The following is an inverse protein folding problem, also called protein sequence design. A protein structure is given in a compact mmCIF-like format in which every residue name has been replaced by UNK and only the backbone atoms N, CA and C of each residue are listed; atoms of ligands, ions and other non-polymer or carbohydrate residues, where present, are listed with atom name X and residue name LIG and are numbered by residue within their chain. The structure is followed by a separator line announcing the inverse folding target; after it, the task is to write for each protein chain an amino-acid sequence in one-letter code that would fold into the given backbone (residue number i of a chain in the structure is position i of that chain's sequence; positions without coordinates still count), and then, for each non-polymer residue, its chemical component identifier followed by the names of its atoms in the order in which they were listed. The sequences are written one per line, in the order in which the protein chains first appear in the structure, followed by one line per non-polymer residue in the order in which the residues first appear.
data_IF_620523440185
#
_entry.id   IF_620523440185
#
_cell.length_a   1.000
_cell.length_b   1.000
_cell.length_c   1.000
_cell.angle_alpha   90.00
_cell.angle_beta   90.00
_cell.angle_gamma   90.00
#
_symmetry.space_group_name_H-M   'P 1'
#
loop_
_entity.id
_entity.type
_entity.pdbx_description
1 polymer ?
#
# COMPACT_ATOMS: atom_id res chain seq x y z
N UNK A 1 -65.82 3.91 30.70
CA UNK A 1 -64.94 2.82 30.55
C UNK A 1 -64.49 2.54 29.14
N UNK A 2 -63.42 2.88 28.90
CA UNK A 2 -62.66 2.00 27.30
C UNK A 2 -61.02 3.14 27.25
N UNK A 3 -60.33 2.97 27.84
CA UNK A 3 -58.88 2.63 28.23
C UNK A 3 -58.02 2.63 26.55
N UNK A 4 -56.86 3.53 27.34
CA UNK A 4 -55.52 3.76 26.15
C UNK A 4 -55.67 4.64 24.83
N UNK A 5 -54.06 4.81 25.10
CA UNK A 5 -52.55 4.65 25.22
C UNK A 5 -52.21 5.76 24.73
N UNK A 6 -51.25 6.32 25.84
CA UNK A 6 -49.83 7.01 25.33
C UNK A 6 -48.82 6.48 24.58
N UNK A 7 -48.88 6.85 23.22
CA UNK A 7 -47.27 6.86 23.09
C UNK A 7 -46.53 7.05 22.65
N UNK A 8 -45.39 7.51 23.30
CA UNK A 8 -44.27 8.27 23.32
C UNK A 8 -43.27 7.83 22.62
N UNK A 9 -43.33 8.99 20.92
CA UNK A 9 -42.08 8.38 20.11
C UNK A 9 -41.06 9.13 20.05
N UNK A 10 -39.94 8.51 20.85
CA UNK A 10 -38.12 8.96 20.94
C UNK A 10 -37.47 7.64 20.06
N UNK A 11 -36.74 8.31 19.45
CA UNK A 11 -35.50 7.27 19.27
C UNK A 11 -35.47 6.46 18.77
N UNK A 12 -34.88 6.54 17.37
CA UNK A 12 -34.00 6.05 16.17
C UNK A 12 -33.43 7.03 15.48
N UNK A 13 -32.06 7.29 15.62
CA UNK A 13 -31.28 7.91 15.05
C UNK A 13 -29.85 7.25 16.15
N UNK A 14 -28.93 6.22 15.57
CA UNK A 14 -27.73 6.46 15.54
C UNK A 14 -27.11 4.67 14.93
N UNK A 15 -26.96 4.51 13.59
CA UNK A 15 -25.99 3.31 13.13
C UNK A 15 -25.64 3.59 11.90
N UNK A 16 -24.95 5.16 11.39
CA UNK A 16 -24.36 5.23 10.50
C UNK A 16 -22.78 5.50 10.34
N UNK A 17 -22.18 5.70 11.67
CA UNK A 17 -20.65 6.01 11.64
C UNK A 17 -19.84 5.26 11.48
N UNK A 18 -20.06 3.71 11.77
CA UNK A 18 -19.01 3.14 12.07
C UNK A 18 -18.43 2.26 10.56
N UNK A 19 -18.76 3.23 9.36
CA UNK A 19 -18.27 2.48 8.55
C UNK A 19 -17.24 3.71 7.23
N UNK A 20 -17.69 5.13 8.09
CA UNK A 20 -16.71 5.80 7.57
C UNK A 20 -15.73 6.11 8.00
N UNK A 21 -15.44 5.64 9.27
CA UNK A 21 -13.72 5.45 10.60
C UNK A 21 -12.73 4.27 9.21
N UNK A 22 -13.39 3.40 9.19
CA UNK A 22 -12.59 2.21 8.92
C UNK A 22 -11.90 2.23 7.45
N UNK A 23 -13.17 3.14 6.70
CA UNK A 23 -12.12 3.86 5.35
C UNK A 23 -11.64 4.90 5.33
N UNK A 24 -11.21 5.73 6.31
CA UNK A 24 -10.50 6.51 6.56
C UNK A 24 -9.22 6.16 7.10
N UNK A 25 -8.94 4.93 7.37
CA UNK A 25 -7.64 4.56 7.67
C UNK A 25 -7.12 3.83 7.18
N UNK A 26 -7.50 3.23 6.29
CA UNK A 26 -6.81 2.51 5.10
C UNK A 26 -5.87 3.47 4.10
N UNK A 27 -4.86 2.54 3.27
CA UNK A 27 -3.94 3.09 2.10
C UNK A 27 -4.94 3.30 0.66
N UNK A 28 -5.20 4.40 0.21
CA UNK A 28 -5.55 4.15 -1.12
C UNK A 28 -5.11 2.96 -1.89
N UNK A 29 -6.12 2.76 -2.97
CA UNK A 29 -5.31 2.41 -4.14
C UNK A 29 -4.87 3.80 -4.66
N UNK A 30 -3.24 3.96 -5.35
CA UNK A 30 -2.43 4.59 -6.14
C UNK A 30 -3.11 4.93 -7.55
N UNK A 31 -4.01 5.85 -7.94
CA UNK A 31 -4.94 5.93 -9.18
C UNK A 31 -3.70 7.21 -10.25
N UNK A 32 -3.09 6.17 -11.51
CA UNK A 32 -2.49 7.30 -12.37
C UNK A 32 -0.85 6.97 -12.26
N UNK A 33 -0.77 5.80 -11.02
CA UNK A 33 0.68 5.38 -10.58
C UNK A 33 1.32 5.18 -11.72
N UNK A 34 1.18 4.90 -12.71
CA UNK A 34 2.13 4.34 -14.33
C UNK A 34 2.76 5.11 -14.73
N UNK A 35 2.15 6.56 -14.10
CA UNK A 35 2.56 8.09 -15.28
C UNK A 35 3.31 8.97 -14.44
N UNK A 36 4.01 7.91 -12.73
CA UNK A 36 4.69 8.59 -11.75
C UNK A 36 5.95 8.47 -12.48
N UNK A 37 7.03 9.03 -11.41
CA UNK A 37 8.83 8.48 -11.80
C UNK A 37 8.48 6.94 -11.65
N UNK A 38 8.97 6.61 -12.22
CA UNK A 38 10.08 4.83 -12.12
C UNK A 38 11.35 5.09 -11.82
N UNK A 39 11.10 4.51 -10.44
CA UNK A 39 12.51 4.89 -9.91
C UNK A 39 13.75 4.06 -10.25
N UNK A 40 13.02 2.11 -9.79
CA UNK A 40 13.89 1.05 -10.37
C UNK A 40 13.50 -0.19 -10.79
N UNK A 41 13.82 -1.52 -11.44
CA UNK A 41 13.03 -2.76 -11.30
C UNK A 41 13.88 -3.71 -10.72
N UNK A 42 13.56 -4.43 -10.00
CA UNK A 42 14.50 -5.75 -10.11
C UNK A 42 13.49 -6.98 -10.39
N UNK A 43 14.32 -7.84 -10.74
CA UNK A 43 13.85 -9.30 -10.99
C UNK A 43 14.26 -10.34 -9.61
N UNK A 44 13.07 -11.34 -8.98
CA UNK A 44 13.26 -12.24 -8.20
C UNK A 44 13.00 -13.33 -8.70
N UNK A 45 14.33 -14.59 -9.02
CA UNK A 45 14.46 -15.80 -9.20
C UNK A 45 13.60 -16.47 -7.80
N UNK A 46 13.21 -17.49 -8.89
CA UNK A 46 13.34 -19.26 -7.83
C UNK A 46 14.97 -19.28 -7.41
N UNK A 47 14.48 -19.74 -5.90
CA UNK A 47 15.47 -19.48 -4.78
C UNK A 47 16.16 -18.83 -3.93
N UNK A 48 15.72 -17.17 -4.38
CA UNK A 48 16.28 -16.22 -3.50
C UNK A 48 14.74 -16.08 -2.36
N UNK A 49 15.73 -15.90 -1.33
CA UNK A 49 14.67 -15.94 0.65
C UNK A 49 13.62 -14.54 0.10
N UNK A 50 12.93 -14.08 -0.86
CA UNK A 50 11.94 -13.27 -1.01
C UNK A 50 11.62 -13.83 -2.35
N UNK A 51 11.42 -15.11 -2.75
CA UNK A 51 10.59 -15.79 -3.57
C UNK A 51 9.13 -15.87 -3.08
N UNK A 52 8.53 -16.23 -2.19
CA UNK A 52 7.57 -16.41 -1.77
C UNK A 52 7.18 -15.32 -0.85
N UNK A 53 6.35 -14.17 -0.97
CA UNK A 53 5.05 -14.09 -2.32
C UNK A 53 5.78 -13.06 -3.35
N UNK A 54 7.61 -12.68 -3.77
CA UNK A 54 7.91 -11.07 -4.40
C UNK A 54 8.39 -11.98 -5.80
N UNK A 55 8.78 -13.61 -5.61
CA UNK A 55 9.15 -13.88 -7.12
C UNK A 55 8.58 -13.17 -8.47
N UNK A 56 9.24 -12.37 -9.39
CA UNK A 56 8.21 -11.95 -10.42
C UNK A 56 9.36 -10.78 -11.08
N UNK A 57 8.96 -10.16 -11.94
CA UNK A 57 9.67 -8.58 -12.06
C UNK A 57 8.53 -7.48 -11.33
N UNK A 58 9.44 -6.77 -10.55
CA UNK A 58 8.56 -5.44 -10.17
C UNK A 58 9.65 -4.21 -10.59
N UNK A 59 8.53 -3.27 -10.56
CA UNK A 59 8.76 -1.45 -10.90
C UNK A 59 8.74 -1.13 -9.49
N UNK A 60 9.20 -0.10 -9.41
CA UNK A 60 9.18 0.54 -8.09
C UNK A 60 8.78 1.96 -8.99
N UNK A 61 7.46 2.49 -8.71
CA UNK A 61 7.17 3.69 -8.67
C UNK A 61 6.91 4.58 -7.61
N UNK A 62 7.28 5.96 -8.05
CA UNK A 62 7.07 7.23 -6.33
C UNK A 62 6.49 8.46 -6.98
N UNK A 63 5.19 9.03 -6.82
CA UNK A 63 4.89 9.84 -6.86
C UNK A 63 5.87 11.67 -6.14
N UNK A 64 5.40 12.78 -6.84
CA UNK A 64 6.45 13.38 -6.55
C UNK A 64 6.81 14.04 -5.61
N UNK A 65 5.98 13.68 -4.29
CA UNK A 65 6.73 13.65 -3.05
C UNK A 65 7.80 12.82 -2.47
N UNK A 66 7.43 11.34 -3.04
CA UNK A 66 7.92 9.93 -2.29
C UNK A 66 9.91 10.28 -2.79
N UNK A 67 9.47 11.30 -4.48
CA UNK A 67 10.55 11.61 -5.55
C UNK A 67 11.31 12.48 -4.62
N UNK A 68 11.12 13.40 -3.94
CA UNK A 68 11.72 14.32 -3.36
C UNK A 68 12.34 13.88 -1.96
N UNK A 69 11.61 12.59 -1.65
CA UNK A 69 11.77 11.62 -0.50
C UNK A 69 12.92 11.40 -0.89
N UNK A 70 13.21 10.26 -1.99
CA UNK A 70 13.87 9.64 -2.37
C UNK A 70 15.72 10.30 -2.68
N UNK A 71 15.40 11.31 -3.34
CA UNK A 71 16.29 12.72 -3.38
C UNK A 71 17.46 13.18 -2.02
N UNK A 72 16.58 13.02 -1.13
CA UNK A 72 17.10 13.88 0.04
C UNK A 72 16.87 13.15 1.50
N UNK A 73 16.46 11.86 1.52
CA UNK A 73 15.95 11.13 2.82
C UNK A 73 15.07 11.87 3.69
N UNK A 74 13.81 12.50 3.06
CA UNK A 74 12.91 13.05 4.40
C UNK A 74 11.79 12.75 3.37
N UNK A 75 10.88 12.43 3.51
CA UNK A 75 9.62 12.16 3.14
C UNK A 75 8.60 12.69 4.24
N UNK A 76 7.63 13.39 2.83
CA UNK A 76 6.41 14.11 3.66
C UNK A 76 5.26 13.71 3.26
N UNK A 77 4.33 14.05 4.27
CA UNK A 77 3.11 13.20 4.29
C UNK A 77 2.36 13.22 3.03
N UNK A 78 1.79 12.48 2.86
CA UNK A 78 1.64 12.69 1.14
C UNK A 78 2.40 11.64 -0.06
N UNK A 79 3.59 11.09 0.30
CA UNK A 79 4.48 10.22 -0.51
C UNK A 79 4.04 9.11 -0.92
N UNK A 80 4.18 8.61 -1.66
CA UNK A 80 3.52 7.42 -1.62
C UNK A 80 4.58 6.61 -2.82
N UNK A 81 5.38 5.35 -2.57
CA UNK A 81 5.69 4.60 -3.21
C UNK A 81 4.71 3.28 -3.32
N UNK A 82 5.08 2.79 -4.70
CA UNK A 82 4.15 1.46 -5.79
C UNK A 82 5.42 0.57 -5.80
N UNK A 83 5.09 -0.66 -5.78
CA UNK A 83 5.82 -2.04 -5.58
C UNK A 83 4.51 -2.59 -6.54
N UNK A 84 5.11 -2.32 -7.83
CA UNK A 84 4.26 -3.53 -8.94
C UNK A 84 4.92 -4.76 -9.26
N UNK A 85 4.10 -5.55 -8.86
CA UNK A 85 4.76 -7.17 -9.02
C UNK A 85 3.85 -7.65 -10.31
N UNK A 86 4.74 -8.63 -11.44
CA UNK A 86 4.12 -9.14 -12.39
C UNK A 86 5.14 -10.48 -12.17
N UNK A 87 4.04 -11.33 -12.99
CA UNK A 87 5.13 -12.99 -13.15
C UNK A 87 6.05 -12.54 -14.31
N UNK A 88 6.79 -13.48 -14.62
CA UNK A 88 7.73 -13.40 -16.06
C UNK A 88 7.75 -14.77 -16.81
N UNK A 89 7.77 -14.19 -18.20
CA UNK A 89 7.46 -15.32 -19.06
C UNK A 89 9.37 -15.10 -19.56
N UNK A 90 9.74 -16.54 -19.48
CA UNK A 90 11.55 -16.71 -20.42
C UNK A 90 10.92 -17.30 -21.41
N UNK A 91 11.56 -16.53 -22.81
CA UNK A 91 11.02 -17.03 -23.97
C UNK A 91 12.24 -16.45 -25.21
N UNK A 92 12.77 -16.97 -26.01
CA UNK A 92 13.84 -16.40 -27.29
C UNK A 92 14.74 -15.53 -26.18
N UNK A 93 15.54 -16.48 -25.44
CA UNK A 93 16.72 -15.28 -24.60
C UNK A 93 16.14 -14.20 -23.84
N UNK A 94 15.02 -13.81 -23.63
CA UNK A 94 14.05 -12.69 -23.23
C UNK A 94 13.60 -13.24 -22.00
N UNK A 95 13.30 -12.19 -21.05
CA UNK A 95 12.59 -12.39 -20.03
C UNK A 95 11.32 -11.11 -19.99
N UNK A 96 10.36 -11.70 -20.35
CA UNK A 96 8.96 -10.46 -20.24
C UNK A 96 8.38 -10.31 -19.52
N UNK A 97 7.89 -9.25 -19.16
CA UNK A 97 6.56 -9.05 -18.08
C UNK A 97 5.45 -10.16 -18.63
N UNK A 98 4.87 -10.60 -17.31
CA UNK A 98 3.66 -11.50 -17.53
C UNK A 98 2.39 -10.91 -16.49
N UNK A 99 1.20 -11.65 -16.18
CA UNK A 99 0.27 -11.12 -15.71
C UNK A 99 0.46 -10.41 -14.24
N UNK A 100 -0.24 -9.22 -13.95
CA UNK A 100 -0.02 -8.90 -12.41
C UNK A 100 -0.34 -9.75 -11.47
N UNK A 101 0.43 -9.81 -10.54
CA UNK A 101 0.92 -10.64 -9.10
C UNK A 101 -0.48 -9.72 -7.87
N UNK A 102 0.57 -8.54 -7.83
CA UNK A 102 0.15 -7.70 -6.71
C UNK A 102 0.34 -6.25 -6.99
N UNK A 103 0.27 -5.32 -6.32
CA UNK A 103 0.53 -3.97 -6.18
C UNK A 103 0.77 -3.22 -4.60
N UNK A 104 1.75 -3.66 -3.87
CA UNK A 104 2.57 -3.56 -2.87
C UNK A 104 2.09 -1.30 -2.74
N UNK A 105 2.11 -0.73 -1.96
CA UNK A 105 1.56 0.13 -1.79
C UNK A 105 2.54 0.96 -0.34
N UNK A 106 2.73 1.82 -0.44
CA UNK A 106 3.48 2.72 1.03
C UNK A 106 3.12 4.04 0.81
N UNK A 107 2.04 4.56 1.96
CA UNK A 107 2.24 6.18 1.96
C UNK A 107 2.20 6.63 3.06
N UNK A 108 3.21 7.80 3.09
CA UNK A 108 3.77 8.47 3.96
C UNK A 108 2.37 9.16 4.79
N UNK A 109 2.05 8.90 6.46
CA UNK A 109 1.22 10.37 7.11
C UNK A 109 2.05 9.92 8.15
N UNK A 110 2.78 10.73 8.73
CA UNK A 110 2.99 10.40 10.18
C UNK A 110 2.11 10.13 11.36
N UNK A 111 1.15 10.49 11.48
CA UNK A 111 0.27 10.61 12.60
C UNK A 111 -0.61 9.50 12.53
N UNK A 112 -1.00 9.35 10.89
CA UNK A 112 -2.05 7.92 10.91
C UNK A 112 -1.75 6.74 11.19
N UNK A 113 0.08 6.49 10.83
CA UNK A 113 0.59 5.63 10.90
C UNK A 113 1.65 5.59 11.81
N UNK A 114 1.56 6.35 13.29
CA UNK A 114 2.63 6.37 13.72
C UNK A 114 2.84 5.02 14.28
N UNK A 115 2.36 3.72 14.48
CA UNK A 115 2.77 2.29 14.75
C UNK A 115 3.33 1.93 13.97
N UNK A 116 3.59 2.23 12.70
CA UNK A 116 4.55 1.40 11.87
C UNK A 116 5.55 2.42 10.67
N UNK A 117 6.01 3.11 11.78
CA UNK A 117 6.61 4.16 11.38
C UNK A 117 6.49 5.47 10.39
N UNK A 118 5.21 6.29 10.53
CA UNK A 118 4.52 6.68 9.73
C UNK A 118 4.20 6.55 8.25
N UNK A 119 4.40 5.37 7.97
CA UNK A 119 3.69 4.85 6.33
C UNK A 119 2.96 3.78 7.05
N UNK A 120 1.85 4.11 6.22
CA UNK A 120 0.85 2.32 5.73
C UNK A 120 1.21 2.04 4.89
N UNK A 121 1.15 0.49 4.86
CA UNK A 121 1.35 -0.58 4.40
C UNK A 121 -0.30 -1.18 3.94
N UNK A 122 -0.37 -1.28 2.25
CA UNK A 122 -1.30 -1.84 1.91
C UNK A 122 -1.22 -2.90 0.50
N UNK A 123 -1.31 -3.93 0.48
CA UNK A 123 -1.73 -5.08 -1.25
C UNK A 123 -2.85 -4.90 -1.69
N UNK A 124 -2.78 -4.47 -2.95
CA UNK A 124 -3.73 -5.24 -3.62
C UNK A 124 -3.48 -6.54 -4.69
N UNK A 125 -4.42 -6.72 -5.11
CA UNK A 125 -4.42 -8.31 -5.74
C UNK A 125 -4.63 -8.30 -7.01
N UNK A 126 -3.78 -8.83 -7.45
CA UNK A 126 -3.34 -8.76 -9.01
C UNK A 126 -3.67 -7.28 -9.84
N UNK A 127 -4.63 -7.17 -10.60
CA UNK A 127 -5.21 -5.98 -11.27
C UNK A 127 -6.98 -5.12 -10.48
N UNK A 128 -6.70 -6.13 -9.30
CA UNK A 128 -7.74 -5.31 -8.31
C UNK A 128 -7.43 -4.09 -7.56
N UNK A 129 -8.52 -3.38 -7.65
CA UNK A 129 -8.42 -1.63 -6.93
C UNK A 129 -8.79 -1.95 -5.60
N UNK A 130 -9.62 -2.91 -5.57
CA UNK A 130 -10.43 -3.34 -3.86
C UNK A 130 -10.14 -4.34 -3.32
N UNK A 131 -10.01 -5.32 -4.32
CA UNK A 131 -9.11 -6.46 -3.24
C UNK A 131 -8.19 -6.13 -2.43
N UNK A 132 -8.12 -5.89 -0.72
CA UNK A 132 -7.08 -5.41 0.06
C UNK A 132 -6.42 -7.20 0.01
N UNK A 133 -4.53 -7.42 0.59
CA UNK A 133 -3.99 -8.42 1.22
C UNK A 133 -3.82 -7.96 2.58
N UNK A 134 -3.40 -6.63 3.25
CA UNK A 134 -3.10 -6.57 4.54
C UNK A 134 -3.77 -6.55 5.33
N UNK A 135 -4.20 -7.78 6.49
CA UNK A 135 -5.06 -8.04 7.56
C UNK A 135 -4.69 -6.99 8.91
N UNK A 136 -3.42 -7.00 9.51
CA UNK A 136 -2.12 -6.90 10.16
C UNK A 136 -2.19 -5.34 10.82
N UNK A 137 -2.82 -4.52 9.85
CA UNK A 137 -2.49 -3.09 9.62
C UNK A 137 -1.35 -2.68 9.09
N UNK A 138 -0.75 -3.36 8.55
CA UNK A 138 0.63 -3.15 7.82
C UNK A 138 1.72 -3.32 8.99
N UNK A 139 1.73 -3.98 9.95
CA UNK A 139 2.81 -4.39 10.86
C UNK A 139 3.68 -5.34 10.40
N UNK A 140 3.50 -6.86 10.00
CA UNK A 140 4.46 -7.59 9.11
C UNK A 140 4.92 -7.23 8.55
N UNK A 141 4.35 -6.24 7.00
CA UNK A 141 5.11 -5.34 5.87
C UNK A 141 6.55 -4.64 6.92
N UNK A 142 5.68 -3.42 7.92
CA UNK A 142 6.54 -3.13 8.61
C UNK A 142 7.76 -3.29 9.04
N UNK A 143 7.60 -4.97 9.67
CA UNK A 143 8.83 -5.29 10.43
C UNK A 143 9.75 -5.60 9.58
N UNK A 144 9.54 -5.98 8.46
CA UNK A 144 10.15 -5.93 7.45
C UNK A 144 11.32 -5.08 6.76
N UNK A 145 10.43 -4.03 6.60
CA UNK A 145 11.04 -2.63 6.40
C UNK A 145 11.82 -2.07 7.79
N UNK A 146 11.88 -1.94 8.56
CA UNK A 146 12.78 -1.59 9.95
C UNK A 146 13.94 -1.67 9.64
N UNK A 147 14.79 -2.66 9.26
CA UNK A 147 16.61 -2.59 8.75
C UNK A 147 16.79 -1.15 8.46
N UNK A 148 15.77 -0.66 7.11
CA UNK A 148 16.02 0.34 6.43
C UNK A 148 15.35 2.14 7.17
N UNK A 149 15.57 1.38 8.37
CA UNK A 149 15.42 3.23 9.24
C UNK A 149 16.07 4.40 8.77
N UNK A 150 17.28 4.26 8.83
CA UNK A 150 17.96 5.19 8.21
C UNK A 150 18.30 5.97 6.96
N UNK A 151 16.82 4.97 5.85
CA UNK A 151 16.08 6.14 4.44
C UNK A 151 14.70 5.63 5.10
N UNK A 152 14.35 6.27 6.16
CA UNK A 152 12.98 6.61 6.83
C UNK A 152 11.60 5.20 6.16
N UNK A 153 12.57 4.11 6.57
CA UNK A 153 11.99 2.72 6.12
C UNK A 153 11.78 2.20 4.51
N UNK A 154 12.68 2.58 3.73
CA UNK A 154 12.61 2.69 1.72
C UNK A 154 13.59 1.97 1.36
N UNK A 155 13.65 1.17 1.02
CA UNK A 155 14.56 0.21 0.35
C UNK A 155 15.05 0.99 -1.52
N UNK A 156 14.51 1.55 -1.90
CA UNK A 156 14.68 2.01 -2.90
C UNK A 156 15.56 2.90 -2.89
N UNK A 157 16.67 3.69 -3.78
CA UNK A 157 17.36 4.63 -3.88
C UNK A 157 17.09 5.40 -4.93
N UNK A 158 17.21 6.79 -5.58
CA UNK A 158 17.45 7.11 -6.04
C UNK A 158 18.65 6.96 -7.49
N UNK A 159 18.49 6.37 -8.62
CA UNK A 159 19.28 6.10 -9.35
C UNK A 159 19.91 7.48 -10.09
N UNK A 160 21.09 7.69 -9.79
CA UNK A 160 21.48 8.93 -10.30
C UNK A 160 22.20 9.21 -11.99
#
# INVERSE_FOLDING_TARGET
MKKHLSIVLSGLLCSLATASFAAEQAVPFPEGYRNWLHTKSMLIQPGHALEDPFQGIHHIYANKLAEDGLKTGKYKDGAVLVFDLLNYVEKDKTIQEGDRKLIGVMLKDAKKFADTGGWGFEGFAGDSKTERLVTDGGKSCFGCHVPQKKTDYVYSEFRK
#
